data_IF_772587989610
#
_entry.id   IF_772587989610
#
_cell.length_a   1.000
_cell.length_b   1.000
_cell.length_c   1.000
_cell.angle_alpha   90.00
_cell.angle_beta   90.00
_cell.angle_gamma   90.00
#
_symmetry.space_group_name_H-M   'P 1'
#
loop_
_entity.id
_entity.type
_entity.pdbx_description
1 polymer ?
#
# COMPACT_ATOMS: atom_id res chain seq x y z
N UNK A 1 30.00 -14.36 -7.68
CA UNK A 1 28.84 -14.13 -8.01
C UNK A 1 28.00 -13.12 -7.62
N UNK A 2 27.90 -11.55 -8.09
CA UNK A 2 26.56 -11.10 -7.44
C UNK A 2 25.11 -11.43 -7.03
N UNK A 3 25.49 -11.68 -5.60
CA UNK A 3 23.53 -12.28 -5.17
C UNK A 3 22.91 -10.72 -4.74
N UNK A 4 22.25 -10.72 -6.05
CA UNK A 4 21.16 -9.24 -5.51
C UNK A 4 20.11 -9.77 -4.61
N UNK A 5 20.52 -8.94 -3.65
CA UNK A 5 19.05 -9.28 -2.49
C UNK A 5 17.84 -8.54 -2.56
N UNK A 6 16.68 -9.26 -2.74
CA UNK A 6 15.57 -8.59 -2.76
C UNK A 6 15.06 -7.75 -1.82
N UNK A 7 14.83 -6.80 -1.33
CA UNK A 7 14.16 -5.80 -0.01
C UNK A 7 12.55 -5.33 -0.74
N UNK A 8 12.20 -6.32 0.71
CA UNK A 8 10.91 -5.84 0.76
C UNK A 8 10.23 -5.56 2.26
N UNK A 9 9.19 -3.77 2.13
CA UNK A 9 8.76 -3.30 3.30
C UNK A 9 7.37 -3.99 3.82
N UNK A 10 7.22 -4.32 4.62
CA UNK A 10 5.95 -4.41 5.55
C UNK A 10 5.38 -3.96 6.52
N UNK A 11 4.02 -3.14 6.24
CA UNK A 11 3.67 -1.77 7.23
C UNK A 11 2.61 -1.63 7.51
N UNK A 12 1.67 -1.90 8.58
CA UNK A 12 0.83 -1.57 9.08
C UNK A 12 0.54 0.05 9.14
N UNK A 13 -0.15 0.77 8.53
CA UNK A 13 -0.73 1.72 8.18
C UNK A 13 -1.45 2.78 8.71
N UNK A 14 -2.45 1.68 9.40
CA UNK A 14 -3.33 2.27 10.07
C UNK A 14 -4.35 3.37 9.15
N UNK A 15 -4.39 3.17 8.36
CA UNK A 15 -5.39 3.95 7.28
C UNK A 15 -5.34 4.87 6.49
N UNK A 16 -3.41 5.07 6.85
CA UNK A 16 -3.06 6.61 6.13
C UNK A 16 -2.49 6.16 4.66
N UNK A 17 -2.95 5.61 4.00
CA UNK A 17 -2.33 5.12 2.47
C UNK A 17 -2.37 6.05 1.86
N UNK A 18 -3.34 6.90 1.68
CA UNK A 18 -3.73 8.02 0.74
C UNK A 18 -2.59 9.06 0.81
N UNK A 19 -2.42 9.64 2.58
CA UNK A 19 -1.15 10.90 2.82
C UNK A 19 -0.15 9.84 2.91
N UNK A 20 0.58 8.76 2.88
CA UNK A 20 1.84 8.34 2.81
C UNK A 20 2.17 8.43 1.59
N UNK A 21 1.25 8.25 0.58
CA UNK A 21 1.62 8.17 -1.09
C UNK A 21 1.75 9.70 -1.60
N UNK A 22 1.37 10.52 -0.89
CA UNK A 22 1.43 12.32 -0.86
C UNK A 22 2.19 12.80 -0.79
N UNK A 23 3.27 11.97 0.59
CA UNK A 23 4.07 12.17 1.17
C UNK A 23 5.45 12.16 0.50
N UNK A 24 5.98 13.58 0.19
CA UNK A 24 7.48 12.72 -0.59
C UNK A 24 8.79 12.33 -0.23
N UNK A 25 8.70 12.34 1.35
CA UNK A 25 9.65 11.62 1.53
C UNK A 25 9.58 10.17 2.25
N UNK A 26 7.85 9.96 2.12
CA UNK A 26 7.66 8.34 2.23
C UNK A 26 7.73 8.13 0.96
N UNK A 27 7.43 8.72 -0.02
CA UNK A 27 8.09 8.41 -1.77
C UNK A 27 9.02 7.53 -1.72
N UNK A 28 9.89 8.63 -1.33
CA UNK A 28 11.65 8.49 -1.54
C UNK A 28 11.86 7.05 -1.02
N UNK A 29 11.46 6.84 0.24
CA UNK A 29 11.64 5.77 1.04
C UNK A 29 11.52 4.59 0.30
N UNK A 30 9.69 4.63 -0.31
CA UNK A 30 9.16 3.55 -0.81
C UNK A 30 10.10 2.66 -2.43
N UNK A 31 11.60 4.05 -2.88
CA UNK A 31 11.81 3.44 -4.22
C UNK A 31 13.25 2.45 -3.62
N UNK A 32 13.36 2.68 -2.03
CA UNK A 32 14.40 1.58 -1.38
C UNK A 32 13.61 0.33 -1.77
N UNK A 33 13.09 -0.28 -1.89
CA UNK A 33 12.40 -1.66 -1.88
C UNK A 33 11.63 -1.95 -2.94
N UNK A 34 12.02 -3.37 -3.32
CA UNK A 34 11.51 -4.12 -4.86
C UNK A 34 9.83 -3.81 -3.88
N UNK A 35 9.40 -4.61 -3.25
CA UNK A 35 8.04 -4.62 -2.82
C UNK A 35 8.05 -3.58 -1.48
N UNK A 36 7.04 -3.00 -1.41
CA UNK A 36 5.88 -2.66 -0.86
C UNK A 36 4.77 -3.31 -0.18
N UNK A 37 4.41 -3.63 0.86
CA UNK A 37 3.71 -4.70 1.83
C UNK A 37 2.52 -3.70 2.94
N UNK A 38 1.19 -3.22 2.72
CA UNK A 38 1.06 -2.21 3.43
C UNK A 38 -0.98 -2.94 3.54
N UNK A 39 -1.03 -3.25 5.53
CA UNK A 39 -2.06 -3.14 5.62
C UNK A 39 -2.90 -2.31 6.59
N UNK A 40 -3.99 -2.15 6.60
CA UNK A 40 -4.82 -1.47 7.37
C UNK A 40 -5.13 -0.31 6.01
N UNK A 41 -5.18 -0.70 5.20
CA UNK A 41 -4.91 0.37 4.20
C UNK A 41 -6.20 1.13 4.28
N UNK A 42 -7.10 1.20 4.56
CA UNK A 42 -8.83 0.98 4.74
C UNK A 42 -9.42 1.89 3.35
N UNK A 43 -8.68 1.43 2.21
CA UNK A 43 -8.97 1.84 1.05
C UNK A 43 -10.06 0.98 0.73
N UNK A 44 -11.38 2.18 -0.19
CA UNK A 44 -12.66 1.59 -0.70
C UNK A 44 -11.84 1.05 -2.24
N UNK A 45 -12.31 0.37 -2.58
CA UNK A 45 -12.34 -0.37 -4.40
C UNK A 45 -12.26 1.10 -5.21
N UNK A 46 -10.93 1.00 -6.01
CA UNK A 46 -10.52 1.82 -6.79
C UNK A 46 -9.82 3.17 -6.38
N UNK A 47 -9.73 3.39 -4.80
CA UNK A 47 -9.20 4.23 -4.34
C UNK A 47 -7.74 4.88 -4.34
N UNK A 48 -7.39 3.27 -4.85
CA UNK A 48 -5.54 3.33 -5.30
C UNK A 48 -5.42 3.91 -6.80
N UNK A 49 -6.62 3.96 -7.37
CA UNK A 49 -6.15 4.41 -8.77
C UNK A 49 -5.62 6.10 -8.96
N UNK A 50 -5.65 6.95 -7.70
CA UNK A 50 -5.78 8.34 -8.16
C UNK A 50 -4.66 8.44 -6.97
N UNK A 51 -3.38 7.67 -6.87
CA UNK A 51 -2.35 7.64 -6.16
C UNK A 51 -1.40 7.61 -7.49
N UNK A 52 -0.45 8.89 -6.85
CA UNK A 52 0.57 8.95 -7.31
C UNK A 52 1.90 8.30 -6.83
N UNK A 53 2.41 7.14 -8.29
CA UNK A 53 3.29 6.49 -7.49
C UNK A 53 4.97 6.68 -7.90
N UNK A 54 5.70 6.62 -7.45
CA UNK A 54 7.29 6.59 -8.71
C UNK A 54 7.40 5.68 -9.47
N UNK A 55 8.13 6.84 -10.65
CA UNK A 55 8.27 5.87 -11.79
C UNK A 55 8.44 3.90 -11.81
N UNK A 56 8.09 3.43 -12.22
CA UNK A 56 8.30 2.05 -12.39
C UNK A 56 7.51 1.08 -11.34
N UNK A 57 6.27 2.04 -10.20
CA UNK A 57 6.04 1.36 -9.68
C UNK A 57 4.42 0.96 -10.15
N UNK A 58 3.68 0.45 -9.44
CA UNK A 58 2.29 -0.42 -9.97
C UNK A 58 1.38 -0.57 -8.40
N UNK A 59 0.57 0.03 -7.81
CA UNK A 59 -0.69 -0.25 -7.18
C UNK A 59 -1.71 -1.08 -6.79
N UNK A 60 -1.43 -2.47 -6.30
CA UNK A 60 -2.64 -3.48 -6.73
C UNK A 60 -3.34 -3.32 -4.91
N UNK A 61 -4.31 -2.87 -5.01
CA UNK A 61 -5.15 -2.89 -3.87
C UNK A 61 -5.98 -3.84 -2.97
N UNK A 62 -6.91 -4.51 -2.23
CA UNK A 62 -7.34 -4.69 -2.03
C UNK A 62 -8.61 -4.65 -0.76
N UNK A 63 -9.00 -3.88 -0.91
CA UNK A 63 -10.46 -3.90 -0.11
C UNK A 63 -10.89 -4.90 0.82
N UNK A 64 -11.14 -4.70 2.01
CA UNK A 64 -11.86 -5.61 3.24
C UNK A 64 -13.53 -5.87 2.97
N UNK A 65 -13.97 -7.27 2.18
CA UNK A 65 -15.36 -7.02 2.00
C UNK A 65 -15.86 -6.97 2.91
N UNK A 66 -17.44 -6.45 3.08
CA UNK A 66 -18.08 -6.19 4.31
C UNK A 66 -18.83 -7.36 4.10
N UNK A 67 -19.04 -7.55 5.66
CA UNK A 67 -19.23 -8.66 6.45
C UNK A 67 -20.98 -8.72 6.52
N UNK A 68 -21.72 -9.31 6.56
CA UNK A 68 -23.22 -9.32 6.42
C UNK A 68 -23.69 -8.87 7.95
N UNK A 69 -23.09 -8.98 8.75
CA UNK A 69 -23.12 -8.11 10.14
C UNK A 69 -22.73 -6.67 10.47
N UNK A 70 -22.54 -6.36 9.55
CA UNK A 70 -21.99 -4.95 9.65
C UNK A 70 -20.98 -4.61 10.46
N UNK A 71 -19.81 -5.57 10.86
CA UNK A 71 -19.19 -5.46 11.50
C UNK A 71 -17.69 -4.78 11.02
N UNK A 72 -17.04 -3.63 11.42
CA UNK A 72 -15.96 -2.98 10.97
C UNK A 72 -15.73 -3.00 9.56
N UNK A 73 -16.32 -2.46 8.71
CA UNK A 73 -15.97 -2.03 6.92
C UNK A 73 -14.84 -1.39 6.44
N UNK A 74 -13.57 -1.04 7.72
CA UNK A 74 -12.15 -0.97 7.65
C UNK A 74 -11.39 -2.04 7.79
N UNK A 75 -10.45 -2.04 6.62
CA UNK A 75 -9.11 -2.97 6.71
C UNK A 75 -8.58 -2.51 5.32
N UNK A 76 -8.11 -3.49 4.84
CA UNK A 76 -7.55 -3.86 3.47
C UNK A 76 -6.14 -3.98 3.30
N UNK A 77 -5.39 -4.28 2.41
CA UNK A 77 -4.19 -4.62 2.03
C UNK A 77 -3.79 -3.57 0.79
N UNK A 78 -2.18 -3.24 0.79
CA UNK A 78 -2.04 -3.06 -1.20
C UNK A 78 -0.46 -2.99 -1.66
N UNK A 79 -0.11 -3.99 -2.23
CA UNK A 79 1.16 -4.13 -2.63
C UNK A 79 1.83 -2.91 -3.58
N UNK A 80 2.68 -2.62 -3.20
CA UNK A 80 3.43 -1.28 -4.27
C UNK A 80 4.68 -1.42 -4.76
#
# INVERSE_FOLDING_TARGET
SNLSSIKIRSWNIKGSFILLMDCPETRRELTQYDFNLYQETHLRPQQHDVVSLPSGYTVEAKSRRPKANFAKSWGGVANV
#
